data_IF_115394279257
#
_entry.id   IF_115394279257
#
_cell.length_a   1.000
_cell.length_b   1.000
_cell.length_c   1.000
_cell.angle_alpha   90.00
_cell.angle_beta   90.00
_cell.angle_gamma   90.00
#
_symmetry.space_group_name_H-M   'P 1'
#
loop_
_entity.id
_entity.type
_entity.pdbx_description
1 polymer ?
#
# COMPACT_ATOMS: atom_id res chain seq x y z
N UNK A 1 23.72 19.35 -17.60
CA UNK A 1 22.71 19.21 -17.06
C UNK A 1 22.43 20.04 -15.94
N UNK A 2 20.68 20.90 -16.54
CA UNK A 2 20.27 22.05 -15.72
C UNK A 2 20.10 21.48 -14.07
N UNK A 3 19.28 22.45 -12.92
CA UNK A 3 18.83 22.77 -12.05
C UNK A 3 17.31 21.71 -12.47
N UNK A 4 16.99 21.94 -13.27
CA UNK A 4 15.34 21.49 -13.25
C UNK A 4 15.57 20.73 -14.07
N UNK A 5 16.24 20.12 -15.07
CA UNK A 5 16.66 18.29 -15.54
C UNK A 5 16.79 17.38 -14.46
N UNK A 6 17.67 18.06 -13.48
CA UNK A 6 18.04 17.28 -12.25
C UNK A 6 16.58 16.79 -11.26
N UNK A 7 16.05 18.00 -11.21
CA UNK A 7 15.02 17.71 -10.29
C UNK A 7 13.69 16.92 -11.20
N UNK A 8 13.60 17.44 -12.13
CA UNK A 8 12.59 15.96 -13.20
C UNK A 8 12.84 14.64 -13.02
N UNK A 9 14.60 14.71 -13.26
CA UNK A 9 14.83 13.15 -12.76
C UNK A 9 14.59 12.94 -11.19
N UNK A 10 14.19 13.57 -10.63
CA UNK A 10 14.18 13.01 -9.22
C UNK A 10 12.87 12.64 -8.79
N UNK A 11 12.15 13.47 -9.13
CA UNK A 11 10.63 13.47 -9.41
C UNK A 11 10.29 12.11 -10.02
N UNK A 12 10.96 11.94 -11.07
CA UNK A 12 10.64 11.04 -11.44
C UNK A 12 11.28 9.32 -11.07
N UNK A 13 12.20 9.40 -10.48
CA UNK A 13 12.87 8.53 -9.45
C UNK A 13 12.55 8.10 -8.07
N UNK A 14 11.71 8.85 -7.27
CA UNK A 14 11.13 8.78 -6.32
C UNK A 14 9.72 8.58 -7.19
N UNK A 15 9.18 8.48 -7.68
CA UNK A 15 7.52 8.59 -8.30
C UNK A 15 6.62 9.56 -8.26
N UNK A 16 7.30 10.85 -7.67
CA UNK A 16 6.21 12.17 -7.54
C UNK A 16 5.13 11.88 -8.33
N UNK A 17 5.70 11.99 -9.64
CA UNK A 17 4.80 12.31 -10.95
C UNK A 17 3.53 11.17 -11.01
N UNK A 18 3.53 10.24 -10.45
CA UNK A 18 2.75 9.08 -10.26
C UNK A 18 2.27 8.43 -8.97
N UNK A 19 1.29 9.34 -8.56
CA UNK A 19 1.32 9.37 -6.92
C UNK A 19 0.16 8.01 -6.50
N UNK A 20 -0.24 7.06 -7.61
CA UNK A 20 -1.33 6.00 -7.19
C UNK A 20 -0.34 5.01 -6.17
N UNK A 21 0.72 4.96 -6.13
CA UNK A 21 1.49 3.81 -5.21
C UNK A 21 1.50 4.63 -3.62
N UNK A 22 1.82 6.10 -3.34
CA UNK A 22 1.78 6.57 -2.45
C UNK A 22 0.44 6.45 -1.76
N UNK A 23 -1.11 6.60 -2.65
CA UNK A 23 -2.46 6.58 -2.28
C UNK A 23 -2.61 4.94 -1.65
N UNK A 24 -2.05 4.26 -2.61
CA UNK A 24 -2.73 2.83 -2.16
C UNK A 24 -1.53 2.35 -0.66
N UNK A 25 -0.61 2.63 -0.90
CA UNK A 25 -0.10 3.14 0.48
C UNK A 25 -0.91 3.59 2.04
N UNK A 26 -1.23 4.77 1.51
CA UNK A 26 -1.89 6.09 2.38
C UNK A 26 -3.04 5.03 2.73
N UNK A 27 -4.18 4.48 2.14
CA UNK A 27 -5.44 4.48 2.66
C UNK A 27 -5.27 3.41 3.68
N UNK A 28 -4.94 2.43 3.63
CA UNK A 28 -4.60 1.31 4.89
C UNK A 28 -4.09 1.40 6.22
N UNK A 29 -3.25 2.52 5.97
CA UNK A 29 -2.42 3.19 6.93
C UNK A 29 -3.57 4.59 7.88
N UNK A 30 -4.27 5.50 6.48
CA UNK A 30 -5.52 6.39 7.68
C UNK A 30 -6.35 5.46 8.04
N UNK A 31 -6.58 4.20 7.25
CA UNK A 31 -7.72 3.34 8.61
C UNK A 31 -7.31 3.12 9.86
N UNK A 32 -6.31 2.50 9.70
CA UNK A 32 -5.67 2.23 11.02
C UNK A 32 -5.21 3.53 11.62
N UNK A 33 -4.61 4.26 11.62
CA UNK A 33 -5.07 5.55 12.17
C UNK A 33 -6.52 6.48 13.14
N UNK A 34 -7.30 5.99 12.31
CA UNK A 34 -8.63 6.13 12.40
C UNK A 34 -9.35 5.59 13.18
N UNK A 35 -9.03 4.07 13.37
CA UNK A 35 -9.49 3.19 13.92
C UNK A 35 -9.41 3.34 15.30
N UNK A 36 -7.67 2.99 15.03
CA UNK A 36 -6.98 2.88 16.17
C UNK A 36 -7.44 4.22 17.68
N UNK A 37 -7.71 5.03 17.30
CA UNK A 37 -8.16 6.29 17.91
C UNK A 37 -10.10 6.64 17.99
N UNK A 38 -10.43 6.05 17.51
CA UNK A 38 -11.92 6.45 17.33
C UNK A 38 -12.45 7.19 16.43
N UNK A 39 -11.91 7.83 15.30
CA UNK A 39 -12.19 8.65 14.58
C UNK A 39 -11.46 10.17 15.23
N UNK A 40 -10.41 10.26 16.15
CA UNK A 40 -9.78 11.66 16.63
C UNK A 40 -8.42 10.99 16.81
N UNK A 41 -7.93 10.67 15.78
CA UNK A 41 -5.95 10.82 15.34
C UNK A 41 -5.34 12.05 16.28
N UNK A 42 -4.82 11.81 17.03
CA UNK A 42 -3.63 12.97 17.68
C UNK A 42 -3.02 13.37 16.42
N UNK A 43 -3.41 14.66 15.92
CA UNK A 43 -3.07 15.90 14.40
C UNK A 43 -1.25 15.12 14.32
N UNK A 44 -0.12 15.28 15.30
CA UNK A 44 1.20 15.39 15.57
C UNK A 44 1.29 13.73 14.60
N UNK A 45 0.58 12.70 15.74
CA UNK A 45 1.26 11.16 14.65
C UNK A 45 0.45 11.33 13.57
N UNK A 46 -0.97 11.92 13.40
CA UNK A 46 -1.18 11.73 11.78
C UNK A 46 -0.22 12.52 10.80
N UNK A 47 0.90 13.65 10.76
CA UNK A 47 1.13 14.18 9.89
C UNK A 47 2.47 13.11 10.15
N UNK A 48 2.90 12.91 11.07
CA UNK A 48 4.13 11.92 10.90
C UNK A 48 3.77 11.08 10.16
N UNK A 49 2.79 10.15 10.18
CA UNK A 49 2.95 9.25 8.82
C UNK A 49 2.71 8.92 7.45
N UNK A 50 1.54 10.42 7.31
CA UNK A 50 1.67 11.16 6.16
C UNK A 50 2.80 11.10 5.50
N UNK A 51 3.95 11.95 6.01
CA UNK A 51 4.88 12.17 5.66
C UNK A 51 5.54 10.88 5.51
N UNK A 52 5.89 10.13 6.96
CA UNK A 52 6.54 8.47 6.59
C UNK A 52 5.92 7.98 5.27
N UNK A 53 4.78 7.45 4.95
CA UNK A 53 3.95 7.06 3.83
C UNK A 53 4.90 7.46 2.86
N UNK A 54 4.64 8.70 2.40
CA UNK A 54 5.18 9.66 1.03
C UNK A 54 6.89 9.39 1.03
N UNK A 55 7.48 9.41 2.02
CA UNK A 55 9.38 9.38 2.56
C UNK A 55 9.62 7.91 1.91
N UNK A 56 9.32 6.80 2.72
CA UNK A 56 9.08 5.46 2.42
C UNK A 56 8.94 4.73 1.09
N UNK A 57 7.54 5.43 0.60
CA UNK A 57 7.13 4.76 -0.49
C UNK A 57 8.09 5.41 -1.32
N UNK A 58 8.36 6.42 -1.68
CA UNK A 58 9.41 7.43 -2.76
C UNK A 58 11.14 6.18 -2.40
N UNK A 59 11.39 6.26 -1.48
CA UNK A 59 12.60 5.00 -0.76
C UNK A 59 12.29 3.85 -1.33
N UNK A 60 10.78 3.27 -1.15
CA UNK A 60 10.68 1.72 -1.53
C UNK A 60 10.90 1.97 -3.39
N UNK A 61 10.69 2.91 -4.07
CA UNK A 61 10.38 2.98 -5.57
C UNK A 61 11.87 3.06 -5.95
N UNK A 62 12.98 3.92 -5.38
CA UNK A 62 14.09 3.87 -5.81
C UNK A 62 14.97 2.76 -5.32
N UNK A 63 14.78 1.51 -4.24
CA UNK A 63 15.21 0.61 -4.22
C UNK A 63 15.05 -0.58 -5.15
N UNK A 64 13.37 -0.66 -5.36
CA UNK A 64 13.20 -1.57 -6.64
C UNK A 64 13.47 -0.88 -7.76
N UNK A 65 13.53 0.16 -8.33
CA UNK A 65 14.09 0.41 -9.29
C UNK A 65 15.83 -0.09 -9.52
N UNK A 66 16.88 0.02 -8.63
CA UNK A 66 18.00 -0.01 -8.20
C UNK A 66 18.11 -1.81 -8.42
N UNK A 67 17.19 -2.46 -7.72
CA UNK A 67 17.38 -3.93 -7.64
C UNK A 67 16.97 -4.29 -8.99
N UNK A 68 15.99 -3.70 -9.93
CA UNK A 68 15.48 -4.25 -11.18
C UNK A 68 16.10 -3.51 -12.36
N UNK A 69 17.19 -2.79 -11.84
CA UNK A 69 18.01 -1.97 -13.27
C UNK A 69 18.53 -2.61 -13.72
N UNK A 70 19.03 -3.91 -14.36
CA UNK A 70 19.55 -4.63 -15.45
C UNK A 70 18.52 -5.15 -16.19
N UNK A 71 17.18 -5.83 -15.47
CA UNK A 71 15.99 -6.05 -15.96
C UNK A 71 14.93 -4.89 -16.59
N UNK A 72 14.79 -3.65 -15.96
CA UNK A 72 13.77 -2.80 -17.06
C UNK A 72 14.47 -2.10 -17.86
N UNK A 73 15.59 -2.45 -18.34
CA UNK A 73 16.25 -1.93 -19.44
C UNK A 73 15.62 -2.62 -21.10
N UNK A 74 15.01 -3.77 -20.70
CA UNK A 74 14.83 -4.86 -21.65
C UNK A 74 13.07 -5.15 -21.67
N UNK A 75 12.16 -4.32 -20.96
CA UNK A 75 10.78 -3.53 -20.49
C UNK A 75 10.65 -2.86 -21.16
N UNK A 76 9.53 -2.59 -22.34
CA UNK A 76 9.19 -1.80 -22.67
C UNK A 76 8.73 -0.63 -21.70
N UNK A 77 7.95 -0.53 -21.21
CA UNK A 77 7.50 -0.08 -20.06
C UNK A 77 7.83 0.62 -18.99
N UNK A 78 9.31 0.32 -18.70
CA UNK A 78 10.15 0.24 -17.38
C UNK A 78 11.68 0.77 -18.37
N UNK A 79 12.45 1.47 -19.52
CA UNK A 79 12.95 1.26 -20.06
C UNK A 79 13.69 2.77 -20.09
N UNK A 80 12.59 3.09 -20.03
CA UNK A 80 12.67 5.23 -19.69
C UNK A 80 12.68 5.21 -18.13
N UNK A 81 12.87 4.20 -17.28
CA UNK A 81 13.35 4.99 -15.58
C UNK A 81 14.58 5.47 -15.80
N UNK A 82 14.83 6.65 -14.59
CA UNK A 82 16.12 7.04 -14.46
C UNK A 82 17.54 6.03 -14.89
N UNK A 83 16.66 5.23 -14.13
CA UNK A 83 18.24 4.15 -13.79
C UNK A 83 18.43 3.08 -14.45
N UNK A 84 17.42 2.27 -15.49
CA UNK A 84 17.32 2.18 -16.65
C UNK A 84 17.62 2.49 -17.86
N UNK A 85 17.47 4.23 -17.62
CA UNK A 85 18.26 5.02 -18.61
C UNK A 85 19.29 5.44 -18.75
N UNK A 86 20.11 4.67 -17.12
CA UNK A 86 21.21 5.74 -16.99
C UNK A 86 21.28 7.17 -16.91
N UNK A 87 20.39 7.66 -16.27
CA UNK A 87 20.04 9.16 -16.22
C UNK A 87 20.53 9.85 -14.75
N UNK A 88 21.08 8.83 -13.93
CA UNK A 88 21.19 8.72 -12.70
C UNK A 88 22.27 7.82 -12.52
N UNK A 89 23.29 8.01 -11.28
CA UNK A 89 24.02 6.55 -11.24
C UNK A 89 23.62 5.92 -10.03
N UNK A 90 23.60 4.39 -10.11
CA UNK A 90 23.18 3.74 -8.44
C UNK A 90 23.93 3.97 -7.43
N UNK A 91 24.99 4.68 -7.35
CA UNK A 91 25.09 5.40 -6.01
C UNK A 91 24.55 6.49 -5.52
N UNK A 92 24.11 7.19 -6.51
CA UNK A 92 23.72 8.74 -5.89
C UNK A 92 21.87 7.83 -5.75
N UNK A 93 21.59 7.03 -6.60
CA UNK A 93 20.19 6.65 -6.07
C UNK A 93 20.29 6.05 -5.08
N UNK A 94 20.86 5.25 -4.14
CA UNK A 94 21.05 4.63 -3.27
C UNK A 94 21.24 5.95 -2.25
N UNK A 95 22.13 6.94 -2.25
CA UNK A 95 22.28 8.28 -1.67
C UNK A 95 20.78 9.11 -1.47
N UNK A 96 19.71 9.24 -2.51
CA UNK A 96 18.54 9.62 -1.68
C UNK A 96 17.88 8.59 -1.40
N UNK A 97 17.81 7.46 -1.67
CA UNK A 97 16.85 6.45 -0.55
C UNK A 97 17.60 5.96 0.51
N UNK A 98 18.61 6.20 0.75
CA UNK A 98 19.14 6.29 2.33
C UNK A 98 18.98 7.82 3.23
N UNK A 99 18.91 8.49 2.41
CA UNK A 99 18.23 10.41 2.89
C UNK A 99 16.61 10.45 3.05
N UNK A 100 15.97 10.35 2.35
CA UNK A 100 14.57 9.75 2.76
C UNK A 100 14.01 8.32 3.47
N UNK A 101 14.66 7.79 3.90
CA UNK A 101 14.70 6.67 4.77
C UNK A 101 15.10 7.17 6.44
N UNK A 102 16.52 7.85 6.44
CA UNK A 102 16.60 8.62 7.62
C UNK A 102 16.28 9.72 7.79
N UNK A 103 15.57 10.33 6.73
CA UNK A 103 14.24 11.76 7.38
C UNK A 103 12.80 10.66 8.07
N UNK A 104 12.59 9.88 7.26
CA UNK A 104 11.56 8.92 7.77
C UNK A 104 11.30 8.35 9.12
N UNK A 105 12.74 7.93 9.17
CA UNK A 105 13.11 7.48 10.56
C UNK A 105 13.37 8.46 11.68
N UNK A 106 13.89 9.64 11.65
CA UNK A 106 14.04 10.83 12.17
C UNK A 106 12.58 11.43 12.69
N UNK A 107 11.49 11.23 11.59
CA UNK A 107 9.98 11.19 12.16
C UNK A 107 9.79 10.19 13.18
N UNK A 108 9.81 8.94 12.85
CA UNK A 108 9.23 8.13 13.64
C UNK A 108 9.95 8.03 15.37
N UNK A 109 11.56 8.87 15.45
CA UNK A 109 12.13 8.78 16.82
C UNK A 109 10.86 9.86 17.52
N UNK A 110 10.24 10.65 16.95
CA UNK A 110 9.10 11.23 18.00
C UNK A 110 7.82 10.60 18.30
N UNK A 111 8.14 9.26 18.02
CA UNK A 111 6.93 8.30 18.93
C UNK A 111 7.16 7.33 19.71
N UNK A 112 6.30 6.62 20.61
CA UNK A 112 6.70 5.51 21.01
C UNK A 112 7.83 4.59 20.97
N UNK A 113 8.53 4.03 21.86
CA UNK A 113 9.57 2.79 21.82
C UNK A 113 9.29 1.27 21.15
N UNK A 114 7.58 1.23 21.10
CA UNK A 114 7.13 0.01 20.66
C UNK A 114 7.01 0.61 19.13
N UNK A 115 6.66 1.88 18.67
CA UNK A 115 6.39 2.26 17.04
C UNK A 115 7.73 2.71 16.66
N UNK A 116 9.03 2.64 17.52
CA UNK A 116 10.04 2.40 16.78
C UNK A 116 11.00 1.70 16.30
N UNK A 117 10.43 0.35 17.63
CA UNK A 117 10.59 -0.95 16.98
C UNK A 117 9.79 -1.38 15.64
N UNK A 118 8.36 -1.08 15.19
CA UNK A 118 7.97 -1.81 14.61
C UNK A 118 8.22 -1.03 13.27
N UNK A 119 8.74 0.40 12.68
CA UNK A 119 9.37 0.80 12.00
C UNK A 119 10.78 -0.10 11.37
N UNK A 120 11.49 -0.29 12.40
CA UNK A 120 12.79 -0.99 11.65
C UNK A 120 12.01 -2.64 11.37
N UNK A 121 11.08 -3.56 11.95
CA UNK A 121 10.46 -4.22 10.65
C UNK A 121 9.83 -3.92 9.69
N UNK A 122 9.60 -2.81 9.60
CA UNK A 122 8.70 -2.35 8.23
C UNK A 122 9.44 -1.95 7.45
N UNK A 123 10.94 -1.28 7.80
CA UNK A 123 12.10 -1.32 6.69
C UNK A 123 12.55 -2.49 6.25
N UNK A 124 12.73 -3.24 7.12
CA UNK A 124 13.14 -4.71 6.64
C UNK A 124 11.95 -5.36 5.66
N UNK A 125 10.66 -5.32 6.04
CA UNK A 125 9.97 -6.08 5.05
C UNK A 125 10.07 -5.04 3.79
N UNK A 126 9.97 -3.69 3.70
CA UNK A 126 10.53 -2.53 1.96
C UNK A 126 11.60 -3.07 1.86
N UNK A 127 12.85 -3.51 2.27
CA UNK A 127 14.29 -3.94 1.62
C UNK A 127 14.16 -5.61 0.75
N UNK A 128 13.40 -6.59 1.48
CA UNK A 128 13.39 -7.52 1.06
C UNK A 128 12.26 -7.32 -0.22
N UNK A 129 11.48 -6.74 -0.15
CA UNK A 129 10.39 -6.98 -1.05
C UNK A 129 11.19 -6.92 -2.83
N UNK A 130 11.70 -6.48 -2.88
CA UNK A 130 12.24 -6.39 -4.53
C UNK A 130 12.75 -7.70 -4.94
N UNK A 131 13.50 -8.01 -3.78
CA UNK A 131 14.67 -9.65 -4.27
C UNK A 131 13.42 -10.62 -4.44
N UNK A 132 12.30 -10.87 -3.81
CA UNK A 132 10.99 -12.20 -3.81
C UNK A 132 10.19 -12.22 -5.13
N UNK A 133 10.33 -11.46 -5.97
CA UNK A 133 9.70 -11.84 -7.18
C UNK A 133 10.89 -12.60 -8.36
N UNK A 134 12.00 -13.18 -7.55
CA UNK A 134 13.08 -13.67 -8.43
C UNK A 134 12.87 -15.30 -7.91
N UNK A 135 12.59 -15.26 -6.58
CA UNK A 135 12.24 -16.45 -5.56
C UNK A 135 11.36 -17.24 -5.33
N UNK A 136 10.45 -15.86 -4.86
CA UNK A 136 8.74 -16.31 -4.26
C UNK A 136 7.94 -16.22 -5.20
N UNK A 137 6.58 -16.78 -5.41
CA UNK A 137 5.22 -17.15 -6.32
C UNK A 137 4.70 -16.00 -6.41
N UNK A 138 4.40 -15.46 -5.29
CA UNK A 138 2.95 -14.48 -4.85
C UNK A 138 3.68 -13.66 -3.83
N UNK A 139 5.08 -12.59 -4.41
CA UNK A 139 5.36 -11.42 -3.83
C UNK A 139 4.78 -10.44 -3.50
N UNK A 140 3.44 -10.42 -4.26
CA UNK A 140 1.98 -9.73 -4.14
C UNK A 140 1.66 -9.30 -2.63
N UNK A 141 1.99 -10.68 -1.88
CA UNK A 141 1.35 -10.96 -0.47
C UNK A 141 2.42 -10.45 0.59
N UNK A 142 3.85 -10.43 0.58
CA UNK A 142 4.65 -9.62 0.61
C UNK A 142 4.27 -8.08 0.47
N UNK A 143 4.51 -8.03 -0.16
CA UNK A 143 3.66 -6.22 -0.73
C UNK A 143 2.99 -6.06 0.49
N UNK A 144 1.66 -6.58 0.31
CA UNK A 144 0.27 -6.66 0.77
C UNK A 144 0.94 -6.43 2.83
N UNK A 145 2.01 -7.15 3.05
CA UNK A 145 2.56 -7.42 4.63
C UNK A 145 2.93 -5.79 5.03
N UNK A 146 4.21 -5.30 4.04
CA UNK A 146 4.68 -4.14 4.05
C UNK A 146 4.07 -3.01 3.77
N UNK A 147 3.42 -2.68 2.77
CA UNK A 147 2.11 -1.92 2.75
C UNK A 147 0.73 -1.79 3.67
N UNK A 148 0.75 -2.36 4.56
CA UNK A 148 -0.01 -2.79 5.15
C UNK A 148 0.67 -2.38 6.98
N UNK A 149 2.10 -2.52 7.04
CA UNK A 149 2.81 -2.02 8.45
C UNK A 149 2.50 -1.34 8.84
N UNK A 150 2.04 -0.05 7.96
CA UNK A 150 1.43 0.81 8.48
C UNK A 150 0.61 0.97 9.40
N UNK A 151 -1.10 0.08 9.53
CA UNK A 151 -1.76 -0.48 10.32
C UNK A 151 -1.30 -0.75 11.46
N UNK A 152 -0.58 -1.44 11.90
CA UNK A 152 0.40 -2.19 13.16
C UNK A 152 0.62 -1.07 13.93
N UNK A 153 1.57 -0.18 13.10
CA UNK A 153 2.39 0.93 13.78
C UNK A 153 1.16 1.83 13.86
N UNK A 154 0.20 2.52 13.44
CA UNK A 154 -0.86 3.26 13.84
C UNK A 154 -1.10 2.92 15.69
N UNK A 155 -2.25 1.51 15.53
CA UNK A 155 -2.63 1.23 16.58
C UNK A 155 -0.97 1.21 17.88
N UNK A 156 0.43 0.78 17.66
CA UNK A 156 1.11 1.56 18.61
C UNK A 156 1.77 2.92 18.76
N UNK A 157 1.58 3.45 17.67
CA UNK A 157 1.68 5.04 17.91
C UNK A 157 0.49 5.91 18.88
N UNK A 158 -0.45 4.84 18.69
CA UNK A 158 -1.33 5.38 19.31
C UNK A 158 -1.78 4.85 21.13
N UNK A 159 -2.13 3.72 20.92
CA UNK A 159 -2.23 3.17 22.31
C UNK A 159 -1.11 2.38 22.88
N UNK A 160 0.52 2.28 22.42
CA UNK A 160 1.65 1.60 23.19
C UNK A 160 0.91 -0.14 22.88
N UNK A 161 0.22 -0.40 22.01
CA UNK A 161 0.17 -1.92 21.94
C UNK A 161 -0.54 -1.97 20.49
N UNK A 162 -0.70 -3.38 20.04
CA UNK A 162 -0.79 -4.08 18.71
C UNK A 162 -1.77 -4.78 19.14
N UNK A 163 -3.52 -4.60 18.79
CA UNK A 163 -4.50 -5.27 19.37
C UNK A 163 -4.79 -6.38 18.00
N UNK A 164 -5.42 -6.86 18.03
CA UNK A 164 -5.99 -8.46 17.04
C UNK A 164 -6.64 -7.62 16.01
N UNK A 165 -7.39 -6.74 15.85
CA UNK A 165 -7.87 -6.05 15.13
C UNK A 165 -7.02 -4.95 14.17
N UNK A 166 -5.64 -4.78 14.74
CA UNK A 166 -4.86 -4.12 14.05
C UNK A 166 -3.91 -5.10 12.78
N UNK A 167 -4.10 -6.33 12.97
CA UNK A 167 -3.23 -7.83 12.64
C UNK A 167 -4.63 -8.27 11.39
N UNK A 168 -6.17 -8.05 11.64
CA UNK A 168 -7.09 -8.61 11.21
C UNK A 168 -7.12 -7.14 9.83
N UNK A 169 -6.68 -6.24 9.85
CA UNK A 169 -6.69 -4.95 9.20
C UNK A 169 -6.05 -5.49 8.30
N UNK A 170 -4.65 -5.33 8.39
CA UNK A 170 -3.24 -5.90 7.91
C UNK A 170 -3.73 -7.00 6.80
N UNK A 171 -4.16 -8.33 7.46
CA UNK A 171 -4.88 -9.62 6.73
C UNK A 171 -6.13 -9.08 5.66
N UNK A 172 -6.87 -7.89 5.85
CA UNK A 172 -7.31 -7.29 5.06
C UNK A 172 -6.79 -6.87 3.58
N UNK A 173 -5.84 -5.84 4.15
CA UNK A 173 -4.85 -5.18 3.09
C UNK A 173 -4.13 -5.86 2.15
N UNK A 174 -3.56 -7.50 2.95
CA UNK A 174 -2.49 -8.05 2.37
C UNK A 174 -3.38 -8.74 0.71
N UNK A 175 -4.66 -9.32 1.26
CA UNK A 175 -5.80 -9.56 0.18
C UNK A 175 -6.12 -8.44 -1.24
N UNK A 176 -6.48 -7.23 -0.60
CA UNK A 176 -6.38 -6.32 -1.14
C UNK A 176 -4.93 -5.99 -2.26
N UNK A 177 -4.08 -5.88 -1.53
CA UNK A 177 -2.50 -5.98 -2.37
C UNK A 177 -2.16 -6.80 -3.23
N UNK A 178 -2.59 -8.32 -3.03
CA UNK A 178 -2.48 -9.66 -4.24
C UNK A 178 -3.69 -9.26 -5.26
N UNK A 179 -4.83 -8.47 -4.71
CA UNK A 179 -5.87 -8.69 -5.85
C UNK A 179 -5.23 -7.06 -6.98
N UNK A 180 -4.67 -5.71 -6.41
CA UNK A 180 -4.51 -5.01 -7.43
C UNK A 180 -3.43 -4.97 -7.86
N UNK A 181 -2.01 -5.73 -7.15
CA UNK A 181 -0.90 -5.48 -7.77
C UNK A 181 -0.62 -6.87 -8.63
N UNK A 182 -2.09 -7.99 -8.50
CA UNK A 182 -1.98 -8.80 -9.78
C UNK A 182 -3.00 -8.30 -10.74
N UNK A 183 -3.66 -7.45 -10.75
CA UNK A 183 -4.52 -6.47 -11.73
C UNK A 183 -2.81 -5.86 -12.92
N UNK A 184 -2.39 -5.11 -11.36
CA UNK A 184 -0.93 -4.55 -12.70
C UNK A 184 0.20 -5.49 -13.04
N UNK A 185 0.70 -6.77 -12.78
CA UNK A 185 1.36 -7.84 -12.94
C UNK A 185 0.22 -8.32 -13.91
N UNK A 186 -0.76 -8.13 -14.65
CA UNK A 186 -1.33 -8.83 -16.11
C UNK A 186 -0.67 -8.21 -16.68
N UNK A 187 -0.54 -7.21 -16.81
CA UNK A 187 0.15 -6.10 -17.77
C UNK A 187 1.28 -6.73 -18.14
N UNK A 188 2.67 -6.79 -17.51
CA UNK A 188 4.02 -7.24 -17.81
C UNK A 188 3.77 -9.13 -17.71
N UNK A 189 2.88 -9.50 -17.91
CA UNK A 189 2.90 -10.59 -17.44
C UNK A 189 4.05 -11.40 -18.77
N UNK A 190 3.79 -11.38 -19.84
CA UNK A 190 4.69 -12.15 -21.09
C UNK A 190 5.89 -11.56 -21.22
N UNK A 191 6.46 -10.75 -20.25
CA UNK A 191 7.66 -10.28 -20.09
C UNK A 191 8.43 -10.38 -18.98
N UNK A 192 7.41 -10.56 -18.04
CA UNK A 192 8.06 -11.58 -16.57
C UNK A 192 8.51 -12.99 -17.23
N UNK A 193 7.55 -13.30 -17.80
CA UNK A 193 8.12 -15.26 -18.13
C UNK A 193 9.15 -15.01 -18.71
N UNK A 194 9.20 -14.16 -19.65
CA UNK A 194 10.92 -14.02 -20.57
C UNK A 194 11.86 -13.85 -19.52
N UNK A 195 11.62 -13.47 -18.87
CA UNK A 195 13.08 -12.88 -17.62
C UNK A 195 13.09 -13.95 -16.60
N UNK A 196 12.12 -14.76 -16.86
CA UNK A 196 12.27 -15.92 -15.61
C UNK A 196 11.73 -15.31 -13.90
N UNK A 197 10.47 -13.83 -13.87
CA UNK A 197 10.72 -13.23 -12.99
C UNK A 197 9.11 -14.03 -12.79
N UNK A 198 8.58 -14.24 -11.31
CA UNK A 198 7.25 -14.48 -10.66
C UNK A 198 6.71 -13.60 -9.93
N UNK A 199 5.33 -13.91 -10.33
CA UNK A 199 3.93 -12.91 -10.04
C UNK A 199 2.92 -14.01 -9.81
N UNK A 200 1.78 -12.84 -8.65
CA UNK A 200 0.06 -13.80 -8.94
C UNK A 200 -0.12 -14.19 -10.16
N UNK A 201 0.16 -13.24 -11.13
CA UNK A 201 -0.58 -13.71 -12.30
C UNK A 201 -0.14 -14.70 -13.11
N UNK A 202 1.47 -15.06 -12.86
CA UNK A 202 2.13 -16.04 -13.64
C UNK A 202 1.80 -17.39 -12.82
N UNK A 203 1.50 -17.45 -11.53
CA UNK A 203 0.94 -18.49 -10.61
C UNK A 203 -0.65 -18.56 -10.73
N UNK A 204 -1.38 -17.66 -10.75
CA UNK A 204 -3.00 -18.00 -10.98
C UNK A 204 -3.00 -18.63 -12.72
N UNK A 205 -2.08 -18.11 -13.25
CA UNK A 205 -2.53 -18.37 -14.83
C UNK A 205 -3.67 -17.96 -15.44
N UNK A 206 -4.39 -19.34 -15.75
CA UNK A 206 -5.43 -19.07 -17.00
C UNK A 206 -6.54 -18.59 -15.59
N UNK A 207 -6.42 -18.57 -14.47
CA UNK A 207 -7.45 -18.41 -13.23
C UNK A 207 -7.06 -17.06 -12.51
N UNK A 208 -5.96 -16.15 -13.86
CA UNK A 208 -5.88 -14.91 -12.83
C UNK A 208 -6.99 -13.92 -12.33
N UNK A 209 -7.95 -13.58 -13.48
CA UNK A 209 -9.47 -13.37 -13.20
C UNK A 209 -10.05 -12.96 -11.94
N UNK A 210 -10.31 -14.80 -11.92
CA UNK A 210 -10.75 -15.63 -10.46
C UNK A 210 -9.96 -15.33 -9.14
N UNK A 211 -8.60 -15.24 -9.47
CA UNK A 211 -7.75 -15.21 -8.22
C UNK A 211 -7.69 -13.69 -7.50
N UNK A 212 -7.56 -12.76 -8.49
CA UNK A 212 -7.86 -11.44 -8.56
C UNK A 212 -9.74 -11.11 -7.34
N UNK A 213 -10.59 -11.83 -7.91
CA UNK A 213 -11.82 -11.67 -7.70
C UNK A 213 -12.08 -12.22 -6.13
N UNK A 214 -11.41 -13.49 -5.88
CA UNK A 214 -11.38 -14.66 -4.60
C UNK A 214 -10.44 -13.20 -3.73
N UNK A 215 -9.44 -12.43 -4.08
CA UNK A 215 -8.91 -12.25 -3.07
C UNK A 215 -9.81 -10.87 -2.70
N UNK A 216 -10.45 -9.76 -3.56
CA UNK A 216 -11.16 -8.93 -3.19
C UNK A 216 -12.42 -9.52 -2.23
N UNK A 217 -13.06 -10.48 -2.88
CA UNK A 217 -14.01 -10.78 -2.00
C UNK A 217 -13.72 -10.92 -0.30
N UNK A 218 -12.15 -12.30 -0.38
CA UNK A 218 -11.85 -11.93 1.10
C UNK A 218 -11.37 -10.52 1.75
N UNK A 219 -11.05 -9.75 0.89
CA UNK A 219 -11.01 -8.63 1.74
C UNK A 219 -12.09 -7.55 1.83
N UNK A 220 -13.12 -7.66 1.33
CA UNK A 220 -14.36 -7.07 1.62
C UNK A 220 -15.26 -8.02 3.10
N UNK A 221 -15.43 -9.37 3.07
CA UNK A 221 -15.67 -10.20 4.23
C UNK A 221 -14.95 -9.60 5.28
N UNK A 222 -13.46 -9.47 5.58
CA UNK A 222 -12.69 -9.17 6.53
C UNK A 222 -12.92 -7.70 7.00
N UNK A 223 -13.37 -6.73 5.93
CA UNK A 223 -13.91 -5.28 6.70
C UNK A 223 -14.95 -5.50 6.53
N UNK A 224 -16.22 -6.42 6.55
CA UNK A 224 -16.94 -6.27 6.56
C UNK A 224 -17.09 -6.77 8.60
N UNK A 225 -16.13 -7.71 8.62
CA UNK A 225 -15.70 -8.34 10.03
C UNK A 225 -15.36 -6.84 11.26
N UNK A 226 -14.29 -6.42 10.35
CA UNK A 226 -13.84 -5.33 11.60
C UNK A 226 -15.22 -4.65 11.46
N UNK A 227 -16.05 -4.23 9.96
CA UNK A 227 -17.09 -3.09 10.72
C UNK A 227 -17.41 -3.39 11.99
N UNK A 228 -18.29 -5.07 11.57
CA UNK A 228 -19.09 -5.67 13.17
C UNK A 228 -18.20 -5.19 14.50
N UNK A 229 -17.00 -5.85 14.24
CA UNK A 229 -15.82 -5.98 15.72
C UNK A 229 -15.55 -4.72 15.61
N UNK A 230 -15.63 -3.49 15.53
CA UNK A 230 -15.26 -1.55 15.86
C UNK A 230 -16.85 -1.22 15.84
N UNK A 231 -17.77 -1.56 15.87
CA UNK A 231 -19.32 -1.09 15.60
C UNK A 231 -19.44 -0.37 15.05
N UNK A 232 -18.81 -0.45 13.55
CA UNK A 232 -18.99 0.88 13.03
C UNK A 232 -20.45 1.08 12.58
N UNK A 233 -21.07 2.21 12.25
CA UNK A 233 -22.62 2.17 11.84
C UNK A 233 -22.59 2.31 9.96
N UNK A 234 -24.01 2.84 9.37
CA UNK A 234 -24.81 2.92 8.43
C UNK A 234 -23.35 3.53 7.34
N UNK A 235 -22.92 4.79 7.56
CA UNK A 235 -21.66 5.60 6.41
C UNK A 235 -20.58 4.55 6.31
N UNK A 236 -19.71 3.33 6.81
CA UNK A 236 -18.56 2.73 6.82
C UNK A 236 -19.50 1.49 5.91
N UNK A 237 -20.58 0.82 6.11
CA UNK A 237 -20.94 -0.34 5.33
C UNK A 237 -21.50 0.47 4.06
N UNK A 238 -21.67 1.76 3.78
CA UNK A 238 -22.29 2.54 2.28
C UNK A 238 -21.01 2.69 1.84
N UNK A 239 -19.50 3.03 2.68
CA UNK A 239 -18.55 2.56 1.67
C UNK A 239 -18.40 1.61 1.35
N UNK A 240 -18.13 0.69 1.80
CA UNK A 240 -17.84 -1.26 1.84
C UNK A 240 -18.64 -1.55 0.29
N UNK A 241 -20.05 -0.69 0.32
CA UNK A 241 -21.52 -0.89 -0.81
C UNK A 241 -20.55 -0.42 -2.27
N UNK A 242 -19.84 1.05 -2.15
CA UNK A 242 -19.47 1.82 -3.18
C UNK A 242 -18.02 0.65 -3.09
N UNK A 243 -17.46 0.36 -2.41
CA UNK A 243 -15.86 -0.14 -2.90
C UNK A 243 -16.18 -1.58 -3.79
N UNK A 244 -17.51 -2.19 -3.26
CA UNK A 244 -17.89 -3.32 -4.05
C UNK A 244 -18.32 -2.69 -5.47
N UNK A 245 -18.83 -1.76 -5.49
CA UNK A 245 -19.38 -1.67 -6.90
C UNK A 245 -18.45 -1.43 -7.83
N UNK A 246 -16.81 -0.84 -7.13
CA UNK A 246 -15.65 -0.75 -7.91
C UNK A 246 -15.21 -2.28 -8.48
N UNK A 247 -15.34 -2.87 -6.93
CA UNK A 247 -14.43 -4.03 -7.88
C UNK A 247 -15.48 -4.92 -9.07
N UNK A 248 -16.71 -5.04 -8.79
CA UNK A 248 -17.32 -5.07 -9.95
C UNK A 248 -16.95 -4.76 -11.49
N UNK A 249 -16.84 -3.03 -11.21
CA UNK A 249 -16.65 -2.37 -12.19
C UNK A 249 -14.46 -3.04 -12.94
N UNK A 250 -14.12 -3.39 -11.71
CA UNK A 250 -12.75 -3.87 -11.78
C UNK A 250 -12.48 -5.06 -12.75
N UNK A 251 -13.57 -5.93 -12.18
CA UNK A 251 -13.96 -7.37 -13.03
C UNK A 251 -14.18 -6.99 -14.67
N UNK A 252 -15.21 -5.75 -14.74
CA UNK A 252 -15.33 -6.02 -16.23
C UNK A 252 -14.12 -5.63 -17.09
N UNK A 253 -13.37 -4.77 -16.54
CA UNK A 253 -12.12 -4.63 -16.83
C UNK A 253 -11.37 -5.39 -17.09
N UNK A 254 -10.88 -6.06 -16.32
CA UNK A 254 -9.90 -7.06 -16.28
C UNK A 254 -10.10 -8.73 -17.40
N UNK A 255 -11.51 -9.01 -17.20
CA UNK A 255 -12.12 -10.36 -17.96
C UNK A 255 -11.39 -10.49 -19.21
N UNK A 256 -11.13 -9.36 -19.71
CA UNK A 256 -10.62 -9.21 -21.36
C UNK A 256 -9.26 -9.49 -21.37
N UNK A 257 -8.38 -9.23 -20.17
CA UNK A 257 -6.69 -9.38 -19.86
C UNK A 257 -6.30 -8.38 -20.88
N UNK A 258 -7.05 -7.15 -21.16
CA UNK A 258 -6.01 -6.07 -22.12
C UNK A 258 -5.05 -5.65 -21.09
N UNK A 259 -4.10 -5.10 -21.64
CA UNK A 259 -3.32 -4.32 -20.63
C UNK A 259 -3.93 -2.81 -20.21
N UNK A 260 -4.04 -2.18 -20.91
CA UNK A 260 -5.13 -0.84 -20.60
C UNK A 260 -5.80 -1.02 -19.96
N UNK A 261 -6.57 -1.93 -19.75
CA UNK A 261 -7.74 -2.05 -18.89
C UNK A 261 -7.20 -2.76 -17.67
N UNK A 262 -6.46 -3.63 -17.69
CA UNK A 262 -5.78 -4.52 -16.10
C UNK A 262 -5.18 -2.90 -15.12
N UNK A 263 -4.16 -1.96 -16.14
CA UNK A 263 -3.65 -0.88 -15.65
C UNK A 263 -5.06 0.12 -15.33
N UNK A 264 -6.07 0.45 -15.74
CA UNK A 264 -7.26 1.13 -15.48
C UNK A 264 -7.69 0.62 -14.31
N UNK A 265 -8.07 -0.87 -14.04
CA UNK A 265 -8.33 -1.72 -12.95
C UNK A 265 -7.65 -1.19 -11.49
N UNK A 266 -6.30 -1.64 -11.94
CA UNK A 266 -5.25 -0.89 -10.58
C UNK A 266 -5.11 0.42 -10.25
N UNK A 267 -5.70 1.55 -11.24
CA UNK A 267 -5.65 2.91 -11.00
C UNK A 267 -7.00 2.99 -9.99
N UNK A 268 -7.89 1.98 -10.49
CA UNK A 268 -9.48 2.12 -9.79
C UNK A 268 -9.03 1.68 -8.17
N UNK A 269 -7.62 1.28 -7.52
CA UNK A 269 -8.14 0.69 -6.39
C UNK A 269 -8.29 1.90 -5.24
N UNK A 270 -7.62 3.22 -5.97
CA UNK A 270 -7.71 4.32 -5.52
C UNK A 270 -9.08 5.01 -4.95
N UNK A 271 -9.70 4.53 -5.93
CA UNK A 271 -11.14 5.21 -5.32
C UNK A 271 -11.71 4.04 -4.56
N UNK A 272 -11.57 2.92 -4.17
CA UNK A 272 -12.05 2.00 -3.48
C UNK A 272 -11.33 2.31 -2.01
N UNK A 273 -10.06 2.39 -1.81
CA UNK A 273 -9.49 2.31 -0.40
C UNK A 273 -9.87 4.03 0.25
N UNK A 274 -10.21 5.35 -0.95
CA UNK A 274 -10.91 6.19 -0.51
C UNK A 274 -12.59 5.96 -0.09
N UNK A 275 -13.05 5.18 -1.14
CA UNK A 275 -15.02 5.17 -0.42
C UNK A 275 -14.47 4.68 1.27
N UNK A 276 -14.32 3.38 1.33
CA UNK A 276 -13.66 3.24 2.74
C UNK A 276 -13.61 3.72 3.72
N UNK A 277 -12.04 4.65 3.31
CA UNK A 277 -11.72 5.96 4.20
C UNK A 277 -12.86 6.99 4.45
N UNK A 278 -13.24 7.51 3.30
CA UNK A 278 -14.98 8.28 3.75
C UNK A 278 -15.85 7.77 4.46
N UNK A 279 -16.34 6.39 4.16
CA UNK A 279 -17.14 6.24 4.88
C UNK A 279 -17.22 5.91 6.43
N UNK A 280 -15.72 5.50 6.54
CA UNK A 280 -15.15 5.76 8.16
C UNK A 280 -15.16 6.89 8.74
N UNK A 281 -14.70 7.65 7.91
CA UNK A 281 -14.76 9.14 8.94
C UNK A 281 -16.30 9.63 9.09
N UNK A 282 -16.94 9.31 7.80
CA UNK A 282 -18.25 9.88 8.60
C UNK A 282 -19.39 9.09 9.50
N UNK A 283 -18.60 8.03 9.63
CA UNK A 283 -19.30 7.24 10.33
C UNK A 283 -18.56 7.47 11.97
N UNK A 284 -17.29 8.07 12.17
CA UNK A 284 -17.15 8.02 13.63
C UNK A 284 -17.62 9.91 13.49
N UNK A 285 -18.03 10.94 12.62
CA UNK A 285 -18.33 12.02 12.92
C UNK A 285 -19.94 12.32 13.05
N UNK A 286 -20.47 11.07 12.57
CA UNK A 286 -21.69 11.44 12.62
C UNK A 286 -22.50 10.19 13.38
N UNK A 287 -21.98 8.94 13.85
CA UNK A 287 -22.95 8.10 14.53
C UNK A 287 -22.29 7.60 15.80
N UNK A 288 -20.94 7.86 15.90
CA UNK A 288 -20.13 7.38 17.03
C UNK A 288 -20.16 9.16 18.19
N UNK A 289 -20.83 9.12 19.41
CA UNK A 289 -20.39 10.11 20.07
C UNK A 289 -18.98 9.84 20.83
N UNK A 290 -17.98 10.82 20.85
CA UNK A 290 -16.77 11.06 20.93
C UNK A 290 -16.60 11.22 22.72
N UNK A 291 -17.41 10.25 23.42
CA UNK A 291 -17.57 9.50 24.52
C UNK A 291 -16.11 9.46 25.37
N UNK A 292 -15.18 10.22 26.10
CA UNK A 292 -14.14 9.61 26.57
C UNK A 292 -14.27 7.99 27.32
N UNK A 293 -15.55 7.45 27.86
CA UNK A 293 -15.55 6.91 28.89
C UNK A 293 -15.59 5.21 28.02
N UNK A 294 -16.26 5.18 26.90
CA UNK A 294 -16.48 4.23 25.85
C UNK A 294 -15.27 2.84 25.34
N UNK A 295 -13.86 3.71 25.55
CA UNK A 295 -12.88 2.92 25.16
C UNK A 295 -12.50 1.81 25.78
N UNK A 296 -13.01 1.63 27.21
CA UNK A 296 -12.64 0.39 28.39
C UNK A 296 -12.76 -0.87 27.77
N UNK A 297 -14.35 -1.16 27.09
CA UNK A 297 -15.33 -2.22 26.57
C UNK A 297 -14.13 -3.28 25.82
N UNK A 298 -13.95 -2.59 24.57
CA UNK A 298 -13.25 -3.07 22.93
C UNK A 298 -12.12 -3.68 23.15
N UNK A 299 -11.40 -3.19 24.24
CA UNK A 299 -10.00 -4.17 24.24
C UNK A 299 -9.80 -4.79 25.33
N UNK A 300 -10.79 -5.91 25.25
CA UNK A 300 -11.05 -7.06 26.01
C UNK A 300 -11.15 -8.05 25.95
#
# INVERSE_FOLDING_TARGET
>A
MTIKERLDIYEKLMRLDKPIGILLLLWPTLWGLWLSTYGSPHPGIFVIFILGVVLMRSAGCIVNDFADRNFDSHVERTKDRPLAAKLISPREALVVAGVLVALAFALVLQLNPLTIKLSVVALALAVVYPFLKRVFWLPQAWLGIAFGFGIPMAFAAHQNQVVPLAWTMMAANMFWAIAYDTEYAMIDRDDDIKLGLKSSAILFGRYDVAGVMVCHAAFIFIMIYIGYWARLGACYFIGLAIATCLIAYQYVLIRTRQGERCFKAFLNNNWLGAAIYAGMVADFLWFIPLSPGSLGAVAR
#
